data_IF_532885205489
#
_entry.id   IF_532885205489
#
_cell.length_a   1.000
_cell.length_b   1.000
_cell.length_c   1.000
_cell.angle_alpha   90.00
_cell.angle_beta   90.00
_cell.angle_gamma   90.00
#
_symmetry.space_group_name_H-M   'P 1'
#
loop_
_entity.id
_entity.type
_entity.pdbx_description
1 polymer ?
#
# COMPACT_ATOMS: atom_id res chain seq x y z
N UNK A 1 8.59 -13.48 -9.24
CA UNK A 1 8.18 -13.49 -7.90
C UNK A 1 6.57 -13.56 -8.23
N UNK A 2 6.01 -14.85 -8.05
CA UNK A 2 4.25 -14.53 -8.59
C UNK A 2 3.30 -13.75 -7.34
N UNK A 3 3.88 -14.04 -6.10
CA UNK A 3 3.30 -13.59 -5.27
C UNK A 3 3.78 -12.01 -4.33
N UNK A 4 2.79 -11.62 -4.07
CA UNK A 4 2.43 -10.56 -3.98
C UNK A 4 1.66 -9.99 -2.62
N UNK A 5 2.40 -10.50 -0.87
CA UNK A 5 1.52 -10.35 0.50
C UNK A 5 1.12 -9.17 -0.02
N UNK A 6 1.52 -8.30 -0.11
CA UNK A 6 0.99 -6.77 0.15
C UNK A 6 -0.41 -6.66 -0.19
N UNK A 7 -0.57 -6.92 -1.63
CA UNK A 7 -1.97 -6.76 -2.01
C UNK A 7 -2.98 -7.68 -1.68
N UNK A 8 -2.68 -8.94 -0.91
CA UNK A 8 -3.53 -9.11 0.43
C UNK A 8 -3.88 -8.92 1.87
N UNK A 9 -2.54 -8.21 2.10
CA UNK A 9 -2.79 -7.75 3.55
C UNK A 9 -3.52 -6.98 3.43
N UNK A 10 -3.63 -5.77 1.98
CA UNK A 10 -3.64 -4.86 1.74
C UNK A 10 -5.93 -4.84 1.50
N UNK A 11 -6.18 -6.03 0.90
CA UNK A 11 -7.33 -6.44 0.11
C UNK A 11 -7.98 -6.83 1.89
N UNK A 12 -7.42 -7.27 3.04
CA UNK A 12 -8.17 -8.15 4.18
C UNK A 12 -7.51 -6.66 5.35
N UNK A 13 -6.97 -5.65 4.91
CA UNK A 13 -7.45 -4.30 5.12
C UNK A 13 -8.87 -3.49 5.13
N UNK A 14 -8.81 -3.64 4.29
CA UNK A 14 -9.90 -3.04 3.29
C UNK A 14 -11.44 -3.19 3.84
N UNK A 15 -11.44 -4.90 3.78
CA UNK A 15 -12.39 -5.72 4.32
C UNK A 15 -12.78 -5.70 5.48
N UNK A 16 -12.06 -5.36 6.45
CA UNK A 16 -12.28 -5.78 8.08
C UNK A 16 -11.79 -4.18 8.99
N UNK A 17 -11.51 -3.30 8.12
CA UNK A 17 -11.46 -1.77 8.76
C UNK A 17 -12.47 -0.86 8.28
N UNK A 18 -12.54 -0.12 10.03
CA UNK A 18 -13.80 1.20 9.31
C UNK A 18 -13.74 1.59 7.86
N UNK A 19 -14.53 2.61 7.54
CA UNK A 19 -14.39 3.47 6.42
C UNK A 19 -13.27 4.70 6.70
N UNK A 20 -12.60 4.59 5.79
CA UNK A 20 -11.65 5.92 6.44
C UNK A 20 -10.60 5.95 6.79
N UNK A 21 -10.66 4.52 7.51
CA UNK A 21 -9.01 4.24 8.76
C UNK A 21 -8.08 4.05 7.87
N UNK A 22 -7.09 4.79 8.00
CA UNK A 22 -5.41 3.93 7.67
C UNK A 22 -5.34 2.43 7.41
N UNK A 23 -4.84 1.44 6.60
CA UNK A 23 -4.32 0.48 6.49
C UNK A 23 -2.75 0.97 6.65
N UNK A 24 -2.49 0.05 7.77
CA UNK A 24 -0.91 -0.40 7.73
C UNK A 24 -0.16 -1.39 7.49
N UNK A 25 0.78 -1.78 6.27
CA UNK A 25 1.41 -2.68 6.30
C UNK A 25 2.87 -3.02 6.68
N UNK A 26 3.46 -3.92 7.28
CA UNK A 26 5.08 -4.01 7.41
C UNK A 26 5.57 -5.30 6.65
N UNK A 27 6.56 -5.05 5.75
CA UNK A 27 7.04 -5.78 5.64
C UNK A 27 8.67 -5.76 5.24
N UNK A 28 9.16 -7.28 5.41
CA UNK A 28 10.97 -6.83 5.41
C UNK A 28 11.48 -7.32 4.13
N UNK A 29 11.04 -7.11 2.93
CA UNK A 29 11.30 -6.95 1.26
C UNK A 29 10.97 -5.55 0.96
N UNK A 30 11.92 -4.52 0.21
CA UNK A 30 11.36 -3.92 -0.68
C UNK A 30 10.02 -4.30 -1.45
N UNK A 31 9.56 -3.05 -1.59
CA UNK A 31 8.15 -2.70 -2.37
C UNK A 31 8.24 -3.30 -3.76
N UNK A 32 7.81 -4.31 -4.62
CA UNK A 32 7.63 -4.26 -5.92
C UNK A 32 7.10 -3.54 -6.81
N UNK A 33 7.53 -2.24 -8.01
CA UNK A 33 6.94 -1.76 -8.76
C UNK A 33 5.62 -1.74 -9.15
N UNK A 34 5.02 -3.45 -8.94
CA UNK A 34 3.28 -3.44 -9.27
C UNK A 34 2.46 -3.42 -7.95
N UNK A 35 3.21 -3.90 -6.85
CA UNK A 35 2.54 -3.69 -6.04
C UNK A 35 2.46 -1.93 -5.86
N UNK A 36 3.90 -1.33 -5.75
CA UNK A 36 3.45 0.17 -5.66
C UNK A 36 2.15 0.68 -6.18
N UNK A 37 2.25 0.65 -7.61
CA UNK A 37 0.91 0.92 -8.37
C UNK A 37 -0.06 0.50 -8.17
N UNK A 38 -0.57 -0.73 -7.92
CA UNK A 38 -1.74 -1.17 -7.35
C UNK A 38 -2.43 -0.17 -5.87
N UNK A 39 -0.92 -0.16 -4.69
CA UNK A 39 -1.57 0.38 -3.43
C UNK A 39 -1.74 1.61 -4.20
N UNK A 40 -1.28 2.37 -4.90
CA UNK A 40 -1.90 4.22 -5.22
C UNK A 40 -2.97 3.90 -6.12
N UNK A 41 -3.32 2.98 -6.47
CA UNK A 41 -4.64 2.82 -7.48
C UNK A 41 -6.07 2.34 -6.75
N UNK A 42 -5.30 1.70 -5.23
CA UNK A 42 -6.33 1.16 -4.65
C UNK A 42 -6.56 2.62 -2.95
N UNK A 43 -5.72 3.15 -2.99
CA UNK A 43 -6.04 4.72 -2.00
C UNK A 43 -6.69 5.74 -2.91
N UNK A 44 -6.38 5.62 -3.97
CA UNK A 44 -7.27 6.74 -4.97
C UNK A 44 -9.15 6.03 -4.76
N UNK A 45 -9.03 4.61 -4.98
CA UNK A 45 -10.60 4.29 -5.26
C UNK A 45 -11.14 4.51 -4.32
N UNK A 46 -10.69 3.71 -3.02
CA UNK A 46 -11.50 3.05 -1.52
C UNK A 46 -11.34 4.69 -0.34
N UNK A 47 -10.73 5.81 -1.36
CA UNK A 47 -10.35 6.98 -0.83
C UNK A 47 -9.88 6.56 0.91
N UNK A 48 -8.49 5.88 0.98
CA UNK A 48 -8.11 5.60 2.14
C UNK A 48 -6.49 5.78 2.25
N UNK A 49 -6.05 5.96 2.99
CA UNK A 49 -4.44 6.46 3.26
C UNK A 49 -4.34 4.77 3.44
N UNK A 50 -2.33 3.91 2.74
CA UNK A 50 -2.08 3.31 2.69
C UNK A 50 -0.70 3.25 3.26
N UNK A 51 0.01 2.88 4.31
CA UNK A 51 1.03 2.78 4.91
C UNK A 51 1.37 1.92 4.76
N UNK A 52 2.65 1.63 3.69
CA UNK A 52 3.66 0.46 3.28
C UNK A 52 5.23 0.70 4.00
N UNK A 53 5.21 -0.14 5.20
CA UNK A 53 6.84 -0.31 5.43
C UNK A 53 7.37 -0.97 4.87
N UNK A 54 8.76 -0.60 4.43
CA UNK A 54 9.42 -1.61 3.34
C UNK A 54 10.50 -1.89 4.03
N UNK A 55 11.58 -2.34 3.41
CA UNK A 55 12.96 -2.75 4.23
C UNK A 55 13.63 -1.22 4.32
N UNK A 56 13.15 -0.39 2.99
CA UNK A 56 14.33 1.08 2.97
C UNK A 56 13.57 2.42 3.69
N UNK A 57 12.42 1.96 3.39
CA UNK A 57 11.81 3.48 3.55
C UNK A 57 9.83 3.21 4.25
N UNK A 58 9.12 4.73 4.30
CA UNK A 58 8.14 4.46 4.56
C UNK A 58 7.26 4.84 3.39
N UNK A 59 6.07 4.16 2.78
CA UNK A 59 5.47 4.69 1.79
C UNK A 59 3.91 5.38 2.05
N UNK A 60 3.57 6.59 2.01
CA UNK A 60 2.42 7.14 2.22
C UNK A 60 1.64 7.22 1.00
N UNK A 61 0.66 5.98 0.69
CA UNK A 61 -0.20 6.49 -0.37
C UNK A 61 -1.11 7.24 0.02
N UNK A 62 -1.71 7.85 -0.80
CA UNK A 62 -2.99 8.70 -0.69
C UNK A 62 -3.32 9.16 -1.93
N UNK A 63 -4.74 9.44 -2.28
CA UNK A 63 -5.56 9.71 -3.52
C UNK A 63 -4.41 9.33 -4.95
N UNK A 64 -3.99 8.20 -5.25
CA UNK A 64 -3.22 7.79 -6.02
C UNK A 64 -1.98 8.07 -5.90
N UNK A 65 -1.25 8.66 -5.15
CA UNK A 65 0.03 9.32 -5.18
C UNK A 65 0.68 8.54 -3.76
N UNK A 66 2.41 7.98 -3.81
CA UNK A 66 3.25 7.88 -3.06
C UNK A 66 4.28 8.60 -2.52
N UNK A 67 4.17 8.81 -1.44
CA UNK A 67 5.18 9.92 -0.92
C UNK A 67 6.66 9.58 -1.17
N UNK A 68 6.89 8.28 -1.88
CA UNK A 68 8.08 8.29 -2.28
C UNK A 68 8.48 8.88 -3.88
N UNK A 69 7.69 9.34 -4.60
CA UNK A 69 7.55 9.82 -5.56
C UNK A 69 8.64 9.22 -6.76
N UNK A 70 7.72 7.68 -6.52
CA UNK A 70 7.90 6.51 -7.72
C UNK A 70 9.38 5.96 -7.53
N UNK A 71 9.93 6.24 -5.97
CA UNK A 71 11.20 5.75 -6.27
C UNK A 71 11.13 3.93 -5.70
N UNK A 72 9.89 3.62 -5.93
CA UNK A 72 9.59 1.88 -5.42
C UNK A 72 10.02 1.57 -4.42
#
# INVERSE_FOLDING_TARGET
MRLHSERLAIAFGLLRSRPGMPIRVFKNLRVCNDCHSVTKLLSRIYNVEIIVRDRARFHHFKEGNCSCKDYW
#
